data_IF_600124997303
#
_entry.id   IF_600124997303
#
_cell.length_a   1.000
_cell.length_b   1.000
_cell.length_c   1.000
_cell.angle_alpha   90.00
_cell.angle_beta   90.00
_cell.angle_gamma   90.00
#
_symmetry.space_group_name_H-M   'P 1'
#
loop_
_entity.id
_entity.type
_entity.pdbx_description
1 polymer ?
#
# COMPACT_ATOMS: atom_id res chain seq x y z
N UNK A 1 -83.66 -4.82 -16.70
CA UNK A 1 -82.98 -4.48 -18.35
C UNK A 1 -81.54 -4.37 -17.93
N UNK A 2 -80.89 -4.56 -19.14
CA UNK A 2 -79.34 -4.66 -19.88
C UNK A 2 -77.92 -4.77 -18.77
N UNK A 3 -77.38 -5.62 -19.95
CA UNK A 3 -75.75 -5.74 -19.16
C UNK A 3 -75.45 -4.69 -20.04
N UNK A 4 -73.66 -4.27 -19.67
CA UNK A 4 -72.80 -4.69 -20.81
C UNK A 4 -71.37 -4.45 -20.40
N UNK A 5 -69.92 -4.96 -20.44
CA UNK A 5 -69.01 -4.82 -20.50
C UNK A 5 -68.33 -4.22 -21.43
N UNK A 6 -67.00 -3.17 -21.36
CA UNK A 6 -65.80 -3.18 -22.15
C UNK A 6 -65.12 -1.63 -21.26
N UNK A 7 -64.00 -2.16 -20.38
CA UNK A 7 -62.68 -2.26 -21.47
C UNK A 7 -61.56 -0.89 -22.64
N UNK A 8 -60.56 -1.00 -22.31
CA UNK A 8 -59.73 -0.07 -22.99
C UNK A 8 -59.40 1.35 -22.46
N UNK A 9 -58.31 2.31 -22.02
CA UNK A 9 -56.87 2.32 -22.88
C UNK A 9 -56.00 2.58 -21.96
N UNK A 10 -55.24 2.56 -22.00
CA UNK A 10 -53.45 2.45 -21.48
C UNK A 10 -53.17 4.28 -21.81
N UNK A 11 -52.69 4.35 -20.11
CA UNK A 11 -51.36 5.71 -20.26
C UNK A 11 -50.62 4.78 -18.90
N UNK A 12 -49.45 5.18 -20.03
CA UNK A 12 -47.85 4.86 -19.26
C UNK A 12 -47.30 6.01 -19.36
N UNK A 13 -46.89 6.38 -17.83
CA UNK A 13 -45.43 7.63 -18.17
C UNK A 13 -45.17 7.75 -17.07
N UNK A 14 -43.62 6.95 -17.35
CA UNK A 14 -42.52 7.20 -16.36
C UNK A 14 -42.66 8.13 -15.14
N UNK A 15 -42.46 7.18 -13.96
CA UNK A 15 -41.97 7.37 -12.50
C UNK A 15 -40.05 7.26 -12.88
N UNK A 16 -39.83 8.31 -12.62
CA UNK A 16 -37.68 8.41 -12.71
C UNK A 16 -37.02 7.33 -11.54
N UNK A 17 -36.72 6.99 -12.47
CA UNK A 17 -35.30 6.20 -11.85
C UNK A 17 -34.58 6.86 -11.29
N UNK A 18 -34.54 7.49 -9.71
CA UNK A 18 -33.36 8.20 -9.07
C UNK A 18 -32.68 7.10 -9.20
N UNK A 19 -31.15 6.40 -9.48
CA UNK A 19 -30.28 6.09 -9.79
C UNK A 19 -29.56 7.23 -8.97
N UNK A 20 -29.09 7.08 -7.66
CA UNK A 20 -28.10 7.32 -7.00
C UNK A 20 -26.70 7.07 -7.47
N UNK A 21 -26.38 7.84 -8.41
CA UNK A 21 -24.88 7.69 -9.43
C UNK A 21 -24.09 7.76 -7.98
N UNK A 22 -23.44 6.33 -7.26
CA UNK A 22 -22.53 5.78 -6.92
C UNK A 22 -20.95 6.48 -7.36
N UNK A 23 -21.17 7.78 -7.14
CA UNK A 23 -19.99 8.66 -7.60
C UNK A 23 -18.52 7.43 -7.25
N UNK A 24 -17.85 6.87 -8.48
CA UNK A 24 -16.89 5.90 -8.25
C UNK A 24 -15.93 6.69 -7.54
N UNK A 25 -15.68 6.38 -6.05
CA UNK A 25 -14.32 7.00 -5.38
C UNK A 25 -13.51 7.40 -6.15
N UNK A 26 -12.64 8.34 -7.02
CA UNK A 26 -12.07 9.26 -8.41
C UNK A 26 -10.86 7.92 -7.75
N UNK A 27 -10.06 7.14 -8.67
CA UNK A 27 -8.92 6.96 -8.67
C UNK A 27 -8.19 8.02 -9.00
N UNK A 28 -6.80 7.58 -7.70
CA UNK A 28 -6.13 9.64 -8.39
C UNK A 28 -4.80 9.17 -7.44
N UNK A 29 -3.73 9.48 -7.82
CA UNK A 29 -2.01 9.42 -7.49
C UNK A 29 -1.54 10.80 -7.34
N UNK A 30 -0.63 10.85 -6.18
CA UNK A 30 -0.17 11.77 -5.64
C UNK A 30 1.18 11.67 -5.11
N UNK A 31 1.93 12.60 -6.08
CA UNK A 31 3.29 12.20 -5.23
C UNK A 31 4.15 13.91 -5.12
N UNK A 32 5.29 13.74 -4.12
CA UNK A 32 5.64 15.08 -3.75
C UNK A 32 7.59 14.15 -3.30
N UNK A 33 8.29 14.87 -3.63
CA UNK A 33 9.80 15.02 -3.83
C UNK A 33 10.12 16.15 -3.37
N UNK A 34 11.31 16.37 -2.70
CA UNK A 34 11.80 17.32 -1.33
C UNK A 34 13.22 17.19 -1.86
N UNK A 35 14.38 18.27 -1.60
CA UNK A 35 15.76 17.64 -1.69
C UNK A 35 16.50 18.80 -0.94
N UNK A 36 17.13 18.77 0.45
CA UNK A 36 17.43 19.93 1.11
C UNK A 36 18.58 19.84 1.86
N UNK A 37 19.38 20.64 1.62
CA UNK A 37 20.68 20.63 2.60
C UNK A 37 20.37 19.96 4.18
N UNK A 38 21.68 19.23 4.62
CA UNK A 38 21.36 18.16 5.28
C UNK A 38 22.54 19.00 6.65
N UNK A 39 22.39 18.47 7.88
CA UNK A 39 23.38 19.90 9.41
C UNK A 39 25.24 19.18 8.47
N UNK A 40 25.28 18.40 8.16
CA UNK A 40 26.59 17.50 7.62
C UNK A 40 26.78 17.90 6.69
N UNK A 41 26.38 18.97 5.69
CA UNK A 41 26.60 19.82 4.41
C UNK A 41 26.29 19.16 3.22
N UNK A 42 25.83 17.97 3.60
CA UNK A 42 25.43 17.21 2.61
C UNK A 42 23.78 17.54 1.96
N UNK A 43 22.84 16.26 1.69
CA UNK A 43 21.51 16.45 1.04
C UNK A 43 20.86 15.69 1.75
N UNK A 44 19.59 16.18 1.98
CA UNK A 44 18.42 14.86 1.95
C UNK A 44 17.30 15.05 0.93
N UNK A 45 17.26 13.76 0.74
CA UNK A 45 15.91 13.44 -0.74
C UNK A 45 15.14 12.82 0.03
N UNK A 46 13.42 13.64 0.29
CA UNK A 46 12.47 13.05 0.75
C UNK A 46 11.39 12.74 -0.47
N UNK A 47 10.90 11.62 -0.46
CA UNK A 47 9.96 11.24 -1.06
C UNK A 47 9.13 11.00 -0.93
N UNK A 48 7.49 10.76 -1.40
CA UNK A 48 5.86 10.02 -1.06
C UNK A 48 5.71 9.90 -2.29
N UNK A 49 4.63 9.35 -2.27
CA UNK A 49 3.36 8.91 -3.50
C UNK A 49 2.71 8.08 -2.56
N UNK A 50 1.61 7.99 -3.23
CA UNK A 50 0.27 7.90 -2.75
C UNK A 50 -0.85 7.72 -4.00
N UNK A 51 -1.49 6.32 -3.86
CA UNK A 51 -2.12 6.57 -5.06
C UNK A 51 -3.82 5.41 -4.42
N UNK A 52 -5.09 5.78 -4.82
CA UNK A 52 -6.26 5.07 -4.22
C UNK A 52 -6.76 4.64 -6.39
N UNK A 53 -6.82 3.44 -6.06
CA UNK A 53 -7.22 2.71 -7.51
C UNK A 53 -8.88 2.41 -7.31
N UNK A 54 -9.05 1.92 -8.40
CA UNK A 54 -10.77 1.91 -8.35
C UNK A 54 -10.93 0.61 -7.54
N UNK A 55 -12.62 0.97 -6.87
CA UNK A 55 -12.43 0.33 -5.44
C UNK A 55 -12.53 0.32 -4.69
N UNK A 56 -11.37 1.05 -4.33
CA UNK A 56 -11.41 2.10 -3.10
C UNK A 56 -9.92 1.29 -2.32
N UNK A 57 -9.28 0.31 -3.41
CA UNK A 57 -8.04 0.45 -2.78
C UNK A 57 -7.13 1.10 -2.70
N UNK A 58 -5.70 0.99 -2.17
CA UNK A 58 -4.64 2.08 -2.03
C UNK A 58 -3.53 1.55 -1.68
N UNK A 59 -2.41 2.64 -2.09
CA UNK A 59 -1.28 2.02 -1.56
C UNK A 59 -0.58 3.47 -1.37
N UNK A 60 0.43 3.89 -0.65
CA UNK A 60 1.23 4.78 -0.05
C UNK A 60 2.84 4.32 0.04
N UNK A 61 3.75 4.90 -0.15
CA UNK A 61 5.24 4.63 0.51
C UNK A 61 5.82 5.97 0.35
N UNK A 62 6.44 6.18 1.40
CA UNK A 62 7.16 7.35 2.03
C UNK A 62 8.95 6.87 2.11
N UNK A 63 9.94 7.51 1.91
CA UNK A 63 10.38 7.57 2.47
C UNK A 63 11.78 8.27 2.19
N UNK A 64 13.09 8.74 2.66
CA UNK A 64 13.63 9.68 3.41
C UNK A 64 15.27 8.93 2.60
N UNK A 65 16.27 9.38 2.09
CA UNK A 65 17.51 9.53 1.61
C UNK A 65 18.42 10.46 2.12
N UNK A 66 19.41 10.00 3.23
CA UNK A 66 20.21 11.09 3.18
C UNK A 66 21.71 10.77 2.52
N UNK A 67 22.54 11.66 2.24
CA UNK A 67 24.09 11.43 1.73
C UNK A 67 25.15 12.27 2.21
N UNK A 68 26.01 12.03 3.07
CA UNK A 68 26.90 13.17 3.65
C UNK A 68 28.29 13.53 2.71
N UNK A 69 28.76 14.34 2.66
CA UNK A 69 30.07 14.76 2.16
C UNK A 69 31.39 14.01 2.25
N UNK A 70 31.54 13.12 3.21
CA UNK A 70 32.18 12.21 3.35
C UNK A 70 31.54 10.53 2.56
N UNK A 71 30.71 10.44 1.84
CA UNK A 71 30.21 9.29 1.10
C UNK A 71 29.37 8.67 1.71
N UNK A 72 29.29 8.84 3.04
CA UNK A 72 28.23 8.11 3.71
C UNK A 72 25.85 8.59 3.17
N UNK A 73 26.23 7.30 3.52
CA UNK A 73 24.60 7.51 3.21
C UNK A 73 23.77 6.61 3.78
N UNK A 74 22.02 6.99 4.23
CA UNK A 74 21.49 6.68 5.37
C UNK A 74 20.33 6.60 3.78
N UNK A 75 19.16 5.78 4.53
CA UNK A 75 17.57 5.59 3.67
C UNK A 75 16.86 4.90 4.82
N UNK A 76 15.57 5.26 4.97
CA UNK A 76 14.53 5.17 5.35
C UNK A 76 13.38 5.37 4.69
N UNK A 77 12.37 4.08 4.96
CA UNK A 77 11.05 3.80 3.62
C UNK A 77 9.67 3.36 4.46
N UNK A 78 8.85 3.38 3.98
CA UNK A 78 7.41 2.62 4.59
C UNK A 78 6.78 2.47 3.54
N UNK A 79 5.96 1.50 3.30
CA UNK A 79 5.05 1.45 2.03
C UNK A 79 3.69 0.79 2.91
N UNK A 80 2.70 0.91 2.47
CA UNK A 80 1.48 0.81 3.09
C UNK A 80 0.43 -0.19 1.49
N UNK A 81 0.04 -0.96 1.29
CA UNK A 81 -1.63 -0.83 0.26
C UNK A 81 -2.28 -1.67 1.50
N UNK A 82 -3.24 -1.51 1.17
CA UNK A 82 -4.93 -2.02 1.04
C UNK A 82 -6.11 -2.34 -0.22
N UNK A 83 -6.60 -3.33 0.30
CA UNK A 83 -7.82 -3.60 -0.93
C UNK A 83 -8.21 -4.70 -1.24
N UNK A 84 -9.31 -4.73 -1.76
CA UNK A 84 -9.97 -6.55 -1.56
C UNK A 84 -9.58 -7.50 -2.06
N UNK A 85 -7.90 -7.83 -2.15
CA UNK A 85 -7.02 -8.93 -2.22
C UNK A 85 -6.83 -8.73 -0.99
N UNK A 86 -6.25 -7.77 0.14
CA UNK A 86 -5.51 -7.85 1.30
C UNK A 86 -4.94 -6.92 1.51
N UNK A 87 -4.42 -6.76 2.74
CA UNK A 87 -3.38 -5.54 2.53
C UNK A 87 -1.80 -5.84 3.09
N UNK A 88 -1.11 -4.86 2.61
CA UNK A 88 0.48 -5.39 3.07
C UNK A 88 0.98 -3.68 3.17
N UNK A 89 1.85 -4.12 4.56
CA UNK A 89 2.90 -2.91 5.24
C UNK A 89 4.15 -3.54 4.77
N UNK A 90 5.37 -2.24 4.72
CA UNK A 90 6.53 -2.71 5.13
C UNK A 90 7.29 -1.63 5.55
N UNK A 91 8.19 -1.55 5.95
CA UNK A 91 9.43 -0.67 6.76
C UNK A 91 10.76 -1.00 6.28
N UNK A 92 11.56 -0.06 6.11
CA UNK A 92 12.83 -0.80 6.25
C UNK A 92 13.68 0.30 6.45
N UNK A 93 15.21 0.19 6.78
CA UNK A 93 16.13 1.32 6.43
C UNK A 93 17.44 0.45 6.02
N UNK A 94 18.69 1.80 5.28
CA UNK A 94 19.80 1.01 4.94
C UNK A 94 20.53 2.29 4.98
N UNK A 95 21.30 1.81 5.34
CA UNK A 95 22.86 2.38 5.84
C UNK A 95 23.90 2.11 4.65
N UNK A 96 24.86 3.09 4.51
CA UNK A 96 26.82 2.96 4.08
C UNK A 96 27.13 4.15 4.60
N UNK A 97 28.58 3.12 5.43
CA UNK A 97 29.36 4.13 5.80
C UNK A 97 29.97 5.11 4.59
N UNK A 98 31.47 5.74 5.41
CA UNK A 98 32.48 6.54 4.53
C UNK A 98 33.04 5.76 3.71
N UNK A 99 33.24 4.34 4.13
CA UNK A 99 34.05 3.13 4.10
C UNK A 99 33.47 2.65 2.99
N UNK A 100 32.22 2.10 2.80
CA UNK A 100 31.16 1.49 1.75
C UNK A 100 30.82 0.15 2.30
N UNK A 101 30.86 0.03 3.31
CA UNK A 101 30.36 -0.97 4.28
C UNK A 101 28.63 -0.51 4.89
N UNK A 102 27.70 -1.69 4.02
CA UNK A 102 26.21 -1.28 4.07
C UNK A 102 25.53 -2.35 4.99
N UNK A 103 24.98 -1.96 5.74
CA UNK A 103 23.92 -2.32 6.61
C UNK A 103 22.70 -2.69 6.11
N UNK A 104 21.57 -3.08 5.89
CA UNK A 104 20.15 -3.16 5.32
C UNK A 104 19.19 -3.92 6.86
N UNK A 105 17.76 -3.44 6.55
CA UNK A 105 17.05 -3.99 7.43
C UNK A 105 15.43 -3.89 6.72
N UNK A 106 14.83 -4.35 6.43
CA UNK A 106 13.45 -4.84 6.32
C UNK A 106 12.57 -5.44 6.77
N UNK A 107 11.33 -5.02 7.26
CA UNK A 107 10.09 -5.82 7.90
C UNK A 107 9.01 -5.86 7.05
N UNK A 108 8.64 -6.87 6.71
CA UNK A 108 7.21 -6.84 5.73
C UNK A 108 6.14 -7.65 6.05
N UNK A 109 4.94 -7.08 6.31
CA UNK A 109 3.77 -8.31 6.38
C UNK A 109 2.48 -7.64 5.87
N UNK A 110 1.89 -8.82 5.28
CA UNK A 110 0.89 -9.21 4.19
C UNK A 110 -0.14 -10.02 4.78
N UNK A 111 -1.25 -9.90 4.42
CA UNK A 111 -2.87 -10.44 4.65
C UNK A 111 -4.02 -10.37 3.90
N UNK A 112 -4.15 -12.06 3.65
CA UNK A 112 -4.59 -12.28 2.27
C UNK A 112 -6.42 -12.15 2.79
N UNK A 113 -6.90 -11.11 2.00
CA UNK A 113 -8.50 -10.97 2.38
C UNK A 113 -9.36 -12.47 1.96
N UNK A 114 -8.95 -12.83 1.44
CA UNK A 114 -9.61 -14.03 1.06
C UNK A 114 -9.19 -15.62 1.94
N UNK A 115 -7.98 -15.97 2.84
CA UNK A 115 -8.12 -16.15 3.69
C UNK A 115 -7.96 -15.88 4.82
N UNK A 116 -7.56 -14.70 5.25
CA UNK A 116 -7.40 -14.14 6.83
C UNK A 116 -5.66 -14.16 6.87
N UNK A 117 -5.22 -15.28 6.17
CA UNK A 117 -3.62 -15.68 6.17
C UNK A 117 -2.97 -14.02 6.45
N UNK A 118 -2.10 -14.13 7.60
CA UNK A 118 -0.83 -13.70 6.75
C UNK A 118 0.49 -13.70 7.01
N UNK A 119 1.69 -13.29 6.23
CA UNK A 119 3.16 -13.43 6.01
C UNK A 119 3.58 -12.43 7.02
N UNK A 120 4.80 -12.88 7.95
CA UNK A 120 5.52 -12.19 8.65
C UNK A 120 7.06 -12.01 8.05
N UNK A 121 7.32 -11.07 7.56
CA UNK A 121 9.16 -11.27 6.93
C UNK A 121 9.71 -10.37 7.37
N UNK A 122 10.95 -10.29 7.49
CA UNK A 122 12.25 -9.52 7.96
C UNK A 122 13.48 -10.13 7.14
N UNK A 123 14.03 -9.31 6.26
CA UNK A 123 15.03 -9.52 5.92
C UNK A 123 16.80 -8.44 6.75
N UNK A 124 17.57 -8.88 6.62
CA UNK A 124 18.60 -8.62 6.99
C UNK A 124 19.90 -8.60 6.23
N UNK A 125 20.78 -7.71 5.62
CA UNK A 125 21.98 -7.53 5.32
C UNK A 125 22.97 -6.72 5.82
N UNK A 126 24.47 -7.13 5.61
CA UNK A 126 25.32 -6.75 6.57
C UNK A 126 26.76 -6.82 5.36
N UNK A 127 27.58 -6.09 5.45
CA UNK A 127 28.60 -6.30 3.97
C UNK A 127 29.67 -7.11 4.80
N UNK A 128 29.66 -7.82 6.19
CA UNK A 128 30.34 -8.69 6.94
C UNK A 128 29.80 -9.97 6.74
N UNK A 129 28.36 -10.03 7.27
CA UNK A 129 27.76 -11.65 7.47
C UNK A 129 27.04 -12.25 6.26
N UNK A 130 26.61 -10.72 4.94
CA UNK A 130 25.33 -11.09 3.89
C UNK A 130 24.09 -11.24 4.46
N UNK A 131 23.22 -11.82 3.62
CA UNK A 131 21.75 -12.00 3.73
C UNK A 131 21.54 -12.49 4.57
N UNK A 132 20.43 -12.40 5.30
CA UNK A 132 19.45 -13.36 6.49
C UNK A 132 18.05 -12.93 6.07
N UNK A 133 17.37 -13.67 5.50
CA UNK A 133 16.00 -13.61 5.63
C UNK A 133 15.23 -14.66 6.08
N UNK A 134 13.74 -13.92 7.44
CA UNK A 134 13.03 -15.14 7.87
C UNK A 134 11.33 -14.83 7.15
N UNK A 135 10.54 -15.91 7.47
CA UNK A 135 9.19 -15.63 7.53
C UNK A 135 8.34 -16.50 8.53
N UNK A 136 7.09 -15.83 8.97
CA UNK A 136 6.48 -16.52 9.42
C UNK A 136 5.08 -16.31 9.19
N UNK A 137 4.63 -17.89 8.84
CA UNK A 137 3.18 -17.18 8.07
C UNK A 137 1.79 -17.70 9.32
N UNK A 138 0.99 -17.12 9.40
CA UNK A 138 -0.12 -17.47 10.38
C UNK A 138 -1.22 -17.21 9.60
N UNK A 139 -2.61 -18.51 10.37
CA UNK A 139 -3.52 -18.75 9.92
C UNK A 139 -4.37 -17.42 10.03
N UNK A 140 -5.95 -16.99 9.74
CA UNK A 140 -6.38 -16.28 10.33
C UNK A 140 -6.75 -16.01 11.72
N UNK A 141 -6.50 -17.36 12.56
CA UNK A 141 -6.99 -17.55 13.78
C UNK A 141 -5.38 -17.44 14.31
N UNK A 142 -4.53 -16.65 13.70
CA UNK A 142 -3.11 -16.36 14.62
C UNK A 142 -2.45 -17.80 14.78
N UNK A 143 -2.56 -19.23 14.79
CA UNK A 143 -1.74 -20.17 14.64
C UNK A 143 -0.90 -19.97 13.34
N UNK A 144 0.79 -20.55 14.05
CA UNK A 144 1.95 -20.56 12.95
C UNK A 144 1.36 -21.62 11.73
N UNK A 145 1.26 -21.11 10.72
CA UNK A 145 1.42 -22.12 9.74
C UNK A 145 2.69 -22.38 8.97
N UNK A 146 2.60 -23.51 7.87
CA UNK A 146 3.90 -23.49 6.94
C UNK A 146 3.57 -22.19 5.94
N UNK A 147 4.50 -21.29 5.21
CA UNK A 147 4.84 -20.51 4.15
C UNK A 147 4.85 -21.21 3.51
N UNK A 148 3.48 -21.16 2.31
CA UNK A 148 3.04 -21.81 1.41
C UNK A 148 3.17 -20.74 -0.30
#
# INVERSE_FOLDING_TARGET
>A
MKRVLSLSTSAALAGVLLAAAFTATQAGAASRHVVRPNAAGGTTATNMRALRGPGGGYAARAGTTSVNPDGSASHRSGFAAAGTRGSAESSGSASRDASGNVTQSRSTTATSAATGNSVQSSTSYNSATGLTHSATCYSAAGAVISCR
#
